data_IF_442303561398
#
_entry.id   IF_442303561398
#
_cell.length_a   1.000
_cell.length_b   1.000
_cell.length_c   1.000
_cell.angle_alpha   90.00
_cell.angle_beta   90.00
_cell.angle_gamma   90.00
#
_symmetry.space_group_name_H-M   'P 1'
#
loop_
_entity.id
_entity.type
_entity.pdbx_description
1 polymer ?
#
# COMPACT_ATOMS: atom_id res chain seq x y z
N UNK A 1 1.94 -5.83 14.20
CA UNK A 1 1.69 -5.04 12.85
C UNK A 1 2.01 -6.13 11.83
N UNK A 2 2.63 -7.06 11.94
CA UNK A 2 2.06 -8.55 10.94
C UNK A 2 0.74 -9.06 11.08
N UNK A 3 0.43 -9.58 12.64
CA UNK A 3 -0.97 -10.27 11.60
C UNK A 3 -2.38 -8.81 11.56
N UNK A 4 -2.18 -7.87 12.19
CA UNK A 4 -2.77 -6.76 11.40
C UNK A 4 -2.66 -6.56 9.82
N UNK A 5 -1.74 -6.97 8.82
CA UNK A 5 -1.47 -6.88 7.46
C UNK A 5 -2.12 -8.10 7.26
N UNK A 6 -1.97 -9.44 8.13
CA UNK A 6 -2.38 -10.15 7.22
C UNK A 6 -3.72 -10.66 7.62
N UNK A 7 -4.48 -10.09 8.49
CA UNK A 7 -5.67 -10.37 8.55
C UNK A 7 -6.64 -9.49 8.01
N UNK A 8 -5.73 -7.94 8.09
CA UNK A 8 -6.93 -7.13 7.11
C UNK A 8 -7.31 -7.49 5.87
N UNK A 9 -6.64 -8.45 5.21
CA UNK A 9 -7.56 -9.17 3.67
C UNK A 9 -8.92 -9.70 4.02
N UNK A 10 -8.52 -10.58 5.23
CA UNK A 10 -9.61 -11.20 5.74
C UNK A 10 -11.01 -10.64 6.10
N UNK A 11 -10.60 -9.63 7.42
CA UNK A 11 -11.99 -8.78 7.79
C UNK A 11 -12.65 -7.44 6.56
N UNK A 12 -11.90 -6.95 6.04
CA UNK A 12 -12.29 -6.36 4.90
C UNK A 12 -12.78 -7.29 3.74
N UNK A 13 -12.23 -8.16 3.73
CA UNK A 13 -12.70 -8.72 1.72
C UNK A 13 -11.80 -8.52 0.83
N UNK A 14 -10.86 -8.14 1.25
CA UNK A 14 -9.54 -7.78 -0.31
C UNK A 14 -8.79 -8.55 -0.48
N UNK A 15 -8.71 -8.90 -1.78
CA UNK A 15 -7.23 -9.51 -2.53
C UNK A 15 -5.64 -9.67 -1.72
N UNK A 16 -5.69 -8.45 -1.77
CA UNK A 16 -4.42 -8.09 -1.24
C UNK A 16 -4.14 -7.25 -0.25
N UNK A 17 -3.13 -6.91 0.92
CA UNK A 17 -3.10 -6.02 1.59
C UNK A 17 -1.37 -5.63 1.14
N UNK A 18 -1.04 -4.25 1.53
CA UNK A 18 0.49 -3.50 1.89
C UNK A 18 0.33 -3.01 2.97
N UNK A 19 1.52 -2.46 3.82
CA UNK A 19 1.83 -1.23 4.84
C UNK A 19 2.98 -0.97 3.91
N UNK A 20 2.28 0.80 3.91
CA UNK A 20 3.97 1.55 3.22
C UNK A 20 4.17 2.05 4.25
N UNK A 21 5.44 2.94 5.28
CA UNK A 21 6.30 3.46 5.70
C UNK A 21 6.50 4.78 5.14
N UNK A 22 5.89 5.85 5.84
CA UNK A 22 5.59 7.46 5.36
C UNK A 22 7.43 8.02 5.86
N UNK A 23 8.52 8.18 5.08
CA UNK A 23 9.49 9.00 5.65
C UNK A 23 8.94 10.59 5.03
N UNK A 24 9.09 11.47 5.60
CA UNK A 24 9.04 12.61 5.87
C UNK A 24 10.09 13.50 5.10
N UNK A 25 11.44 13.09 5.58
CA UNK A 25 12.91 13.59 5.28
C UNK A 25 12.96 13.35 3.72
N UNK A 26 12.35 12.21 2.99
CA UNK A 26 12.74 11.93 1.48
C UNK A 26 11.10 12.17 0.74
N UNK A 27 10.05 12.56 1.50
CA UNK A 27 8.94 12.47 0.67
C UNK A 27 8.68 11.11 0.13
N UNK A 28 8.99 10.10 0.59
CA UNK A 28 8.89 8.70 -0.08
C UNK A 28 8.20 7.63 0.65
N UNK A 29 7.16 6.85 0.38
CA UNK A 29 6.53 5.48 0.84
C UNK A 29 7.52 4.59 0.45
N UNK A 30 7.66 3.75 1.60
CA UNK A 30 8.27 2.59 1.31
C UNK A 30 7.84 1.01 1.41
N UNK A 31 7.68 0.01 1.09
CA UNK A 31 6.97 -1.58 1.40
C UNK A 31 7.94 -1.92 2.42
N UNK A 32 6.86 -1.69 3.77
CA UNK A 32 7.31 -2.59 5.00
C UNK A 32 7.12 -4.23 4.77
N UNK A 33 5.64 -4.05 4.57
CA UNK A 33 5.02 -5.49 4.02
C UNK A 33 3.73 -6.02 3.20
N UNK A 34 3.86 -7.42 2.19
CA UNK A 34 3.05 -6.98 1.61
C UNK A 34 2.05 -8.58 2.14
N UNK A 35 0.99 -8.61 2.39
CA UNK A 35 -0.09 -9.76 2.12
C UNK A 35 -0.49 -9.71 0.84
N UNK A 36 -0.23 -11.51 0.36
CA UNK A 36 -0.93 -11.72 -0.83
C UNK A 36 -1.56 -12.67 -0.28
N UNK A 37 -3.13 -11.90 -0.89
CA UNK A 37 -4.21 -13.11 -0.94
C UNK A 37 -4.05 -14.68 -1.37
N UNK A 38 -4.57 -15.89 -0.14
CA UNK A 38 -4.51 -16.93 -0.67
C UNK A 38 -5.81 -17.20 -2.27
N UNK A 39 -5.12 -17.44 -2.91
CA UNK A 39 -5.11 -17.43 -4.60
C UNK A 39 -4.21 -18.43 -5.08
N UNK A 40 -3.52 -19.81 -4.96
CA UNK A 40 -3.03 -20.74 -5.67
C UNK A 40 -2.28 -20.51 -6.79
N UNK A 41 -1.95 -19.47 -7.52
CA UNK A 41 -1.03 -18.84 -8.50
C UNK A 41 0.29 -18.38 -7.48
N UNK A 42 1.60 -19.11 -7.75
CA UNK A 42 2.96 -18.41 -7.55
C UNK A 42 3.13 -17.40 -8.17
N UNK A 43 2.54 -15.95 -7.14
CA UNK A 43 2.59 -14.59 -7.26
C UNK A 43 4.25 -14.64 -6.36
N UNK A 44 5.18 -14.90 -7.35
CA UNK A 44 6.64 -14.31 -7.01
C UNK A 44 6.87 -13.28 -5.94
N UNK A 45 6.92 -14.22 -4.73
CA UNK A 45 7.88 -13.50 -3.71
C UNK A 45 9.28 -14.08 -4.32
N UNK A 46 9.94 -13.43 -5.21
CA UNK A 46 11.48 -13.81 -5.23
C UNK A 46 11.65 -12.65 -4.20
N UNK A 47 11.63 -13.02 -3.68
CA UNK A 47 12.76 -12.53 -2.31
C UNK A 47 12.26 -12.78 -0.89
N UNK A 48 11.20 -13.89 -0.64
CA UNK A 48 11.42 -14.57 1.05
C UNK A 48 12.73 -14.95 1.28
N UNK A 49 14.32 -14.26 1.24
CA UNK A 49 15.23 -14.38 1.91
C UNK A 49 16.04 -13.21 1.87
N UNK A 50 17.00 -13.12 3.17
CA UNK A 50 18.15 -12.06 2.90
C UNK A 50 17.83 -11.11 1.92
N UNK A 51 17.12 -9.56 1.63
CA UNK A 51 17.20 -8.67 1.05
C UNK A 51 15.67 -8.90 0.13
N UNK A 52 14.67 -8.34 0.78
CA UNK A 52 13.58 -7.99 0.17
C UNK A 52 13.87 -6.74 -0.15
N UNK A 53 13.96 -6.00 -1.47
CA UNK A 53 14.32 -4.90 -2.00
C UNK A 53 13.19 -4.01 -1.43
N UNK A 54 13.49 -3.00 -0.95
CA UNK A 54 12.37 -1.87 0.17
C UNK A 54 12.05 -1.31 -1.94
N UNK A 55 10.88 -1.30 -1.74
CA UNK A 55 10.20 -0.79 -2.85
C UNK A 55 9.57 0.72 -1.90
N UNK A 56 10.64 1.94 -2.73
CA UNK A 56 10.37 3.07 -2.36
C UNK A 56 9.70 4.17 -3.77
N UNK A 57 8.38 4.35 -3.27
CA UNK A 57 7.49 5.56 -4.24
C UNK A 57 7.24 6.69 -3.55
N UNK A 58 7.40 7.69 -4.37
CA UNK A 58 7.43 9.02 -4.27
C UNK A 58 6.17 9.30 -3.57
N UNK A 59 5.84 9.60 -2.34
CA UNK A 59 4.87 10.22 -1.51
C UNK A 59 4.01 10.93 -2.49
N UNK A 60 4.83 12.31 -3.41
CA UNK A 60 3.92 12.91 -3.85
C UNK A 60 2.46 12.54 -5.36
N UNK A 61 3.10 11.39 -5.29
CA UNK A 61 1.80 10.47 -6.73
C UNK A 61 1.55 9.11 -5.48
N UNK A 62 -0.03 9.05 -5.84
CA UNK A 62 -0.71 7.78 -4.87
C UNK A 62 -1.45 8.27 -4.38
N UNK A 63 -2.64 7.56 -3.96
CA UNK A 63 -3.57 7.16 -3.42
C UNK A 63 -3.03 7.11 -1.84
N UNK A 64 -2.25 6.12 -1.75
CA UNK A 64 -1.26 6.08 -0.74
C UNK A 64 -0.44 7.18 0.00
N UNK A 65 -0.06 8.06 -0.86
CA UNK A 65 1.00 9.44 -0.70
C UNK A 65 -0.04 10.88 -0.66
N UNK A 66 -0.87 10.51 -1.36
CA UNK A 66 -1.91 11.25 -0.39
C UNK A 66 -2.51 11.25 1.11
N UNK A 67 -3.19 10.11 1.47
CA UNK A 67 -3.66 9.40 2.72
C UNK A 67 -2.23 9.86 3.57
N UNK A 68 -1.39 9.74 3.25
CA UNK A 68 0.02 9.85 4.32
C UNK A 68 0.14 11.17 4.72
N UNK A 69 0.07 11.87 3.66
CA UNK A 69 -0.11 13.80 3.96
C UNK A 69 -1.05 14.54 4.61
N UNK A 70 -2.76 13.75 4.14
CA UNK A 70 -3.59 14.41 4.51
C UNK A 70 -4.11 13.83 5.98
N UNK A 71 -3.45 12.69 6.20
CA UNK A 71 -4.07 11.85 7.51
C UNK A 71 -5.51 11.53 7.33
N UNK A 72 -5.87 11.23 6.21
CA UNK A 72 -7.42 10.94 6.48
C UNK A 72 -7.47 9.96 5.82
N UNK A 73 -8.49 8.81 5.99
CA UNK A 73 -8.81 7.29 4.95
C UNK A 73 -9.51 7.85 4.02
N UNK A 74 -9.37 7.01 3.20
CA UNK A 74 -10.50 7.24 1.51
C UNK A 74 -10.56 5.51 0.32
N UNK A 75 -11.03 5.63 0.00
CA UNK A 75 -11.91 4.98 -0.42
C UNK A 75 -12.51 5.13 -2.05
N UNK A 76 -11.34 4.32 -2.65
CA UNK A 76 -11.32 4.45 -4.52
C UNK A 76 -12.07 3.29 -4.72
N UNK A 77 -13.64 3.72 -5.12
CA UNK A 77 -14.54 2.49 -5.75
C UNK A 77 -13.77 2.28 -7.00
N UNK A 78 -13.40 2.99 -8.02
CA UNK A 78 -12.43 2.62 -9.33
C UNK A 78 -11.06 2.85 -9.68
N UNK A 79 -10.08 2.46 -9.09
CA UNK A 79 -8.83 2.67 -9.30
C UNK A 79 -8.41 3.53 -10.74
N UNK A 80 -8.88 2.71 -11.98
CA UNK A 80 -8.26 3.67 -13.25
C UNK A 80 -9.39 4.49 -13.52
N UNK A 81 -10.26 5.44 -12.56
CA UNK A 81 -11.16 6.05 -13.14
C UNK A 81 -10.38 7.23 -11.69
N UNK A 82 -9.27 6.77 -11.20
CA UNK A 82 -9.17 8.12 -9.92
C UNK A 82 -7.52 8.68 -10.37
N UNK A 83 -7.94 9.95 -10.84
CA UNK A 83 -6.68 10.84 -11.53
C UNK A 83 -5.46 10.63 -10.80
N UNK A 84 -5.30 10.01 -9.22
CA UNK A 84 -4.44 9.94 -8.13
C UNK A 84 -3.48 8.24 -8.23
N UNK A 85 -4.15 7.48 -8.70
CA UNK A 85 -3.93 6.10 -8.81
C UNK A 85 -2.89 5.86 -10.24
N UNK A 86 -1.78 4.95 -9.96
CA UNK A 86 -0.88 4.90 -10.88
C UNK A 86 -0.43 3.92 -11.50
N UNK A 87 -1.05 3.00 -12.57
CA UNK A 87 -1.26 1.99 -13.05
C UNK A 87 -0.14 1.40 -13.30
N UNK A 88 1.28 1.76 -13.60
CA UNK A 88 2.22 1.31 -13.98
C UNK A 88 3.01 0.32 -12.58
N UNK A 89 2.83 0.81 -12.19
CA UNK A 89 3.21 -0.80 -11.09
C UNK A 89 2.31 -1.31 -11.29
N UNK A 90 1.17 -1.78 -11.39
CA UNK A 90 -0.09 -3.01 -11.39
C UNK A 90 -0.04 -3.33 -13.14
N UNK A 91 0.48 -2.87 -14.11
CA UNK A 91 0.94 -3.16 -15.37
C UNK A 91 2.62 -3.61 -15.07
N UNK A 92 3.53 -3.31 -14.55
CA UNK A 92 4.77 -4.55 -14.55
C UNK A 92 4.04 -5.46 -13.68
N UNK A 93 3.70 -5.30 -12.44
CA UNK A 93 3.56 -7.05 -11.61
C UNK A 93 2.57 -7.59 -12.14
N UNK A 94 1.70 -7.29 -13.14
CA UNK A 94 0.79 -7.95 -13.86
C UNK A 94 -0.91 -8.23 -13.09
N UNK A 95 -0.87 -7.16 -12.39
CA UNK A 95 -2.29 -7.44 -11.34
C UNK A 95 -2.64 -5.95 -11.96
N UNK A 96 -4.51 -6.38 -11.90
CA UNK A 96 -5.40 -4.98 -12.26
C UNK A 96 -6.37 -4.65 -10.95
N UNK A 97 -5.56 -3.56 -10.08
CA UNK A 97 -6.38 -2.56 -8.90
C UNK A 97 -7.79 -2.60 -9.62
N UNK A 98 -8.79 -2.65 -8.83
CA UNK A 98 -10.19 -2.45 -9.06
C UNK A 98 -10.38 -1.47 -8.36
N UNK A 99 -10.36 -1.57 -7.10
CA UNK A 99 -10.73 -0.85 -6.07
C UNK A 99 -9.53 -0.87 -4.80
N UNK A 100 -9.46 0.66 -3.99
CA UNK A 100 -9.11 0.65 -2.93
C UNK A 100 -9.09 1.06 -1.99
N UNK A 101 -8.81 1.01 -0.38
CA UNK A 101 -8.59 1.23 0.84
C UNK A 101 -7.66 1.92 1.45
N UNK A 102 -7.59 2.99 1.76
CA UNK A 102 -6.14 3.18 2.08
C UNK A 102 -6.33 4.05 3.34
N UNK A 103 -6.13 3.46 4.88
CA UNK A 103 -5.95 4.45 5.99
C UNK A 103 -4.68 4.52 6.52
N UNK A 104 -4.16 5.71 7.46
CA UNK A 104 -3.27 6.31 7.82
C UNK A 104 -3.23 5.78 9.03
N UNK A 105 -2.29 5.14 9.51
CA UNK A 105 -1.56 4.72 10.81
C UNK A 105 -1.19 5.83 11.62
N UNK A 106 -1.32 6.70 12.08
CA UNK A 106 -0.38 7.72 12.95
C UNK A 106 0.10 7.38 14.31
N UNK A 107 0.72 8.59 14.73
CA UNK A 107 1.13 8.31 16.06
C UNK A 107 0.07 9.26 16.62
N UNK A 108 -0.11 9.43 18.03
CA UNK A 108 -0.45 9.96 18.48
C UNK A 108 0.19 11.95 18.51
N UNK A 109 1.46 11.59 18.54
CA UNK A 109 1.63 12.87 18.19
C UNK A 109 1.75 13.18 16.91
N UNK A 110 1.37 12.51 15.57
CA UNK A 110 0.73 13.33 14.48
C UNK A 110 0.16 14.56 14.12
N UNK A 111 0.65 15.48 13.45
CA UNK A 111 0.00 17.00 13.27
C UNK A 111 -0.25 18.19 14.22
N UNK A 112 0.50 17.63 15.38
CA UNK A 112 0.87 18.42 16.18
C UNK A 112 1.91 19.67 16.07
N UNK A 113 1.85 20.71 15.91
CA UNK A 113 2.96 21.45 15.72
C UNK A 113 2.73 22.64 16.93
#
# INVERSE_FOLDING_TARGET
VDVAVAEACSVVGSDRASLLVFDETRDELWTHRQSLGGGGGRASARGAGAGATEVRLSAAYGVAGWVARCGVADLVADAHADPRFQSDHDARIGVRTRSLVTVPVLDPGWGVE
#
